data_IF_648276166956
#
_entry.id   IF_648276166956
#
_cell.length_a   1.000
_cell.length_b   1.000
_cell.length_c   1.000
_cell.angle_alpha   90.00
_cell.angle_beta   90.00
_cell.angle_gamma   90.00
#
_symmetry.space_group_name_H-M   'P 1'
#
loop_
_entity.id
_entity.type
_entity.pdbx_description
1 polymer ?
#
# COMPACT_ATOMS: atom_id res chain seq x y z
N UNK A 1 27.45 1.48 10.93
CA UNK A 1 27.56 1.24 9.78
C UNK A 1 28.49 2.18 8.88
N UNK A 2 29.48 2.12 8.17
CA UNK A 2 29.85 3.22 7.42
C UNK A 2 29.18 3.56 6.32
N UNK A 3 29.48 4.85 5.90
CA UNK A 3 28.15 5.62 5.33
C UNK A 3 28.29 5.18 3.85
N UNK A 4 29.75 5.02 3.21
CA UNK A 4 30.22 4.34 2.14
C UNK A 4 29.72 2.35 2.04
N UNK A 5 29.33 1.73 2.97
CA UNK A 5 28.68 0.87 2.73
C UNK A 5 27.11 0.84 2.67
N UNK A 6 26.53 1.87 3.22
CA UNK A 6 25.19 1.79 3.32
C UNK A 6 25.02 2.05 1.93
N UNK A 7 25.46 3.58 1.29
CA UNK A 7 25.26 3.22 -0.49
C UNK A 7 25.42 2.54 -1.36
N UNK A 8 26.77 1.52 -1.01
CA UNK A 8 26.76 0.83 -1.81
C UNK A 8 25.62 -0.30 -2.10
N UNK A 9 25.15 -0.64 -0.80
CA UNK A 9 23.96 -1.11 -0.99
C UNK A 9 22.95 -0.91 -1.70
N UNK A 10 22.52 0.03 -1.40
CA UNK A 10 21.46 0.96 -1.92
C UNK A 10 21.85 0.73 -3.95
N UNK A 11 22.89 1.11 -4.32
CA UNK A 11 23.40 0.71 -5.50
C UNK A 11 23.12 0.03 -5.86
N UNK A 12 23.66 -1.08 -4.90
CA UNK A 12 23.10 -3.10 -5.39
C UNK A 12 22.02 -2.92 -5.41
N UNK A 13 21.23 -2.21 -4.61
CA UNK A 13 19.40 -2.57 -4.57
C UNK A 13 19.07 -2.04 -5.80
N UNK A 14 19.00 -1.03 -6.28
CA UNK A 14 19.15 -0.04 -7.53
C UNK A 14 19.11 -1.38 -8.50
N UNK A 15 20.78 -1.56 -8.99
CA UNK A 15 21.01 -2.61 -10.24
C UNK A 15 20.35 -3.73 -10.22
N UNK A 16 20.19 -4.36 -9.14
CA UNK A 16 19.40 -5.74 -8.82
C UNK A 16 18.08 -5.61 -9.76
N UNK A 17 17.71 -4.64 -8.88
CA UNK A 17 16.08 -4.40 -9.80
C UNK A 17 15.93 -3.38 -10.63
N UNK A 18 16.75 -2.79 -11.29
CA UNK A 18 16.65 -2.94 -12.50
C UNK A 18 17.55 -3.60 -13.71
N UNK A 19 18.33 -4.63 -13.06
CA UNK A 19 18.28 -5.91 -14.42
C UNK A 19 17.40 -6.63 -13.96
N UNK A 20 16.41 -7.21 -12.78
CA UNK A 20 15.59 -7.84 -12.64
C UNK A 20 13.91 -7.32 -13.56
N UNK A 21 13.96 -5.96 -13.26
CA UNK A 21 12.90 -5.24 -14.70
C UNK A 21 13.14 -5.81 -16.16
N UNK A 22 14.75 -5.70 -16.39
CA UNK A 22 14.61 -6.01 -17.75
C UNK A 22 14.78 -7.31 -17.90
N UNK A 23 14.87 -8.52 -17.23
CA UNK A 23 14.59 -9.95 -17.46
C UNK A 23 13.61 -10.11 -17.19
N UNK A 24 12.56 -9.71 -16.52
CA UNK A 24 11.08 -9.82 -16.15
C UNK A 24 10.09 -9.08 -18.13
N UNK A 25 10.98 -8.18 -18.37
CA UNK A 25 10.21 -7.64 -19.72
C UNK A 25 10.28 -8.38 -20.69
N UNK A 26 11.77 -9.55 -20.83
CA UNK A 26 11.85 -10.02 -21.69
C UNK A 26 10.97 -11.57 -21.77
N UNK A 27 10.87 -11.63 -20.69
CA UNK A 27 9.24 -12.46 -20.73
C UNK A 27 7.90 -12.02 -20.66
N UNK A 28 7.62 -11.24 -20.79
CA UNK A 28 6.42 -10.24 -21.03
C UNK A 28 5.75 -10.10 -19.24
N UNK A 29 6.27 -10.14 -18.17
CA UNK A 29 5.96 -10.21 -16.95
C UNK A 29 6.23 -7.98 -16.46
N UNK A 30 5.49 -7.91 -15.63
CA UNK A 30 5.56 -6.37 -14.99
C UNK A 30 7.13 -6.61 -14.37
N UNK A 31 7.20 -4.86 -14.56
CA UNK A 31 8.71 -4.68 -13.94
C UNK A 31 8.97 -5.23 -12.52
N UNK A 32 7.68 -5.14 -12.04
CA UNK A 32 7.78 -5.42 -10.09
C UNK A 32 7.77 -7.08 -10.20
N UNK A 33 7.69 -7.80 -10.65
CA UNK A 33 7.50 -9.22 -10.62
C UNK A 33 9.32 -9.49 -10.80
N UNK A 34 10.35 -8.89 -11.60
CA UNK A 34 11.54 -8.96 -11.99
C UNK A 34 12.15 -8.08 -9.88
N UNK A 35 11.58 -7.44 -9.91
CA UNK A 35 11.91 -7.04 -8.18
C UNK A 35 12.17 -7.59 -7.54
N UNK A 36 11.08 -8.53 -7.02
CA UNK A 36 10.80 -9.18 -6.09
C UNK A 36 11.74 -10.53 -6.52
N UNK A 37 11.34 -11.03 -7.25
CA UNK A 37 12.54 -12.26 -7.86
C UNK A 37 13.88 -12.35 -8.02
N UNK A 38 14.61 -11.10 -8.22
CA UNK A 38 16.10 -10.78 -7.98
C UNK A 38 16.43 -10.11 -6.49
N UNK A 39 15.52 -9.46 -6.05
CA UNK A 39 15.12 -9.54 -4.50
C UNK A 39 15.70 -10.53 -3.64
N UNK A 40 14.92 -11.61 -3.87
CA UNK A 40 14.74 -13.12 -3.04
C UNK A 40 16.18 -13.04 -3.39
N UNK A 41 17.14 -13.31 -4.48
CA UNK A 41 18.33 -13.41 -4.32
C UNK A 41 19.63 -12.46 -3.86
N UNK A 42 19.13 -11.41 -3.13
CA UNK A 42 20.01 -10.23 -2.77
C UNK A 42 19.83 -10.69 -0.75
N UNK A 43 18.79 -11.24 -0.47
CA UNK A 43 18.35 -10.73 0.58
C UNK A 43 18.25 -12.10 1.50
N UNK A 44 17.93 -12.48 2.84
CA UNK A 44 18.15 -12.92 3.73
C UNK A 44 16.94 -14.02 3.59
N UNK A 45 15.82 -13.87 2.76
CA UNK A 45 14.71 -15.10 2.20
C UNK A 45 15.23 -16.22 1.55
N UNK A 46 16.39 -16.00 0.60
CA UNK A 46 17.20 -16.66 -0.12
C UNK A 46 18.15 -17.99 1.13
N UNK A 47 18.13 -17.64 2.35
CA UNK A 47 18.40 -18.30 3.34
C UNK A 47 17.27 -19.64 3.80
N UNK A 48 16.47 -19.34 3.37
CA UNK A 48 15.02 -20.18 3.78
C UNK A 48 15.28 -21.43 2.87
N UNK A 49 15.70 -21.19 1.39
CA UNK A 49 16.29 -22.31 0.29
C UNK A 49 17.69 -22.62 0.83
N UNK A 50 18.74 -22.09 1.02
CA UNK A 50 20.18 -22.52 1.32
C UNK A 50 20.83 -22.11 2.56
N UNK A 51 20.73 -23.02 3.95
CA UNK A 51 20.66 -22.71 4.83
C UNK A 51 22.17 -22.14 5.32
N UNK A 52 22.10 -20.79 6.07
CA UNK A 52 23.70 -20.58 6.15
C UNK A 52 23.61 -19.05 5.27
N UNK A 53 22.69 -19.08 4.53
CA UNK A 53 22.90 -17.42 3.37
C UNK A 53 22.10 -16.33 4.47
N UNK A 54 22.75 -15.20 4.38
CA UNK A 54 22.25 -14.39 5.28
C UNK A 54 21.64 -13.21 4.36
N UNK A 55 22.21 -13.55 3.27
CA UNK A 55 21.78 -12.33 1.91
C UNK A 55 22.98 -11.16 1.98
N UNK A 56 22.92 -10.46 0.83
CA UNK A 56 23.90 -9.36 0.66
C UNK A 56 23.33 -8.18 1.57
N UNK A 57 21.83 -8.48 1.80
CA UNK A 57 21.48 -7.51 2.65
C UNK A 57 20.87 -7.95 3.88
N UNK A 58 21.46 -7.83 4.80
CA UNK A 58 20.84 -8.86 6.05
C UNK A 58 19.39 -8.37 6.63
N UNK A 59 19.29 -9.22 7.66
CA UNK A 59 17.98 -8.34 8.58
C UNK A 59 18.16 -6.86 9.00
N UNK A 60 19.46 -6.45 9.61
CA UNK A 60 19.66 -5.50 10.21
C UNK A 60 19.90 -4.26 9.12
N UNK A 61 20.01 -4.80 7.99
CA UNK A 61 20.05 -3.87 6.77
C UNK A 61 18.38 -2.83 6.21
N UNK A 62 17.62 -4.25 6.86
CA UNK A 62 16.28 -3.77 6.25
C UNK A 62 15.68 -2.54 7.25
N UNK A 63 16.26 -2.68 8.56
CA UNK A 63 15.55 -1.59 9.03
C UNK A 63 16.37 -0.28 8.80
N UNK A 64 17.79 -0.31 8.66
CA UNK A 64 18.11 1.13 8.23
C UNK A 64 17.29 1.68 7.01
N UNK A 65 16.77 0.69 5.75
CA UNK A 65 16.46 1.25 4.99
C UNK A 65 14.45 1.37 4.99
N UNK A 66 13.96 1.21 6.38
CA UNK A 66 12.74 1.20 6.28
C UNK A 66 12.31 2.16 6.12
N UNK A 67 13.16 3.18 6.59
CA UNK A 67 12.52 4.58 5.90
C UNK A 67 12.18 5.01 4.46
N UNK A 68 13.05 4.27 3.74
CA UNK A 68 13.05 4.37 2.22
C UNK A 68 12.17 3.64 2.00
N UNK A 69 11.17 2.67 2.43
CA UNK A 69 9.92 1.72 2.27
C UNK A 69 9.02 2.45 2.95
N UNK A 70 8.92 3.04 3.91
CA UNK A 70 8.04 4.02 4.25
C UNK A 70 8.02 5.05 3.28
N UNK A 71 8.73 5.81 3.14
CA UNK A 71 8.52 6.83 1.97
C UNK A 71 7.77 6.22 0.49
N UNK A 72 8.13 5.21 0.08
CA UNK A 72 7.50 4.63 -1.35
C UNK A 72 6.35 4.16 -1.23
N UNK A 73 6.21 3.57 0.10
CA UNK A 73 4.88 3.00 0.66
C UNK A 73 3.80 4.28 0.52
N UNK A 74 4.24 5.77 1.20
CA UNK A 74 3.25 6.81 1.01
C UNK A 74 3.37 7.36 -0.60
N UNK A 75 3.90 7.37 -1.16
CA UNK A 75 4.27 7.97 -2.71
C UNK A 75 2.86 6.98 -3.60
N UNK A 76 3.02 5.55 -2.76
CA UNK A 76 2.09 4.66 -3.60
C UNK A 76 0.93 4.74 -3.08
N UNK A 77 0.79 4.95 -1.90
CA UNK A 77 -0.56 5.40 -0.95
C UNK A 77 -1.10 6.70 -1.88
N UNK A 78 -0.10 8.36 -1.61
CA UNK A 78 -0.87 9.14 -2.46
C UNK A 78 -1.10 8.86 -3.72
N UNK A 79 -0.39 8.39 -4.47
CA UNK A 79 -1.01 8.07 -6.17
C UNK A 79 -2.34 7.26 -6.39
N UNK A 80 -2.49 6.33 -5.62
CA UNK A 80 -3.77 5.64 -5.08
C UNK A 80 -5.21 6.58 -4.75
N UNK A 81 -4.21 7.28 -4.04
CA UNK A 81 -5.82 8.52 -4.13
C UNK A 81 -6.56 9.01 -5.48
N UNK A 82 -5.33 9.06 -6.11
CA UNK A 82 -6.15 9.63 -7.48
C UNK A 82 -7.24 8.55 -8.37
N UNK A 83 -7.78 7.35 -7.66
CA UNK A 83 -8.63 6.68 -7.79
C UNK A 83 -10.33 7.03 -7.27
N UNK A 84 -9.91 7.53 -6.56
CA UNK A 84 -10.64 7.66 -5.46
C UNK A 84 -11.71 9.26 -6.54
N UNK A 85 -11.57 9.82 -7.48
CA UNK A 85 -11.88 10.94 -8.24
C UNK A 85 -13.52 10.47 -8.32
N UNK A 86 -14.42 11.54 -7.81
CA UNK A 86 -15.84 11.22 -7.39
C UNK A 86 -16.76 11.16 -8.96
N UNK A 87 -16.29 12.39 -9.59
CA UNK A 87 -16.30 12.17 -10.89
C UNK A 87 -16.51 10.68 -11.47
N UNK A 88 -15.48 10.31 -11.48
CA UNK A 88 -14.94 8.77 -12.27
C UNK A 88 -16.29 8.05 -11.47
N UNK A 89 -15.88 7.61 -10.31
CA UNK A 89 -16.69 7.00 -9.32
C UNK A 89 -18.33 6.81 -9.91
N UNK A 90 -18.84 8.24 -9.58
CA UNK A 90 -20.55 8.42 -10.31
C UNK A 90 -20.76 7.70 -11.44
N UNK A 91 -19.95 7.82 -12.37
CA UNK A 91 -19.76 7.84 -13.62
C UNK A 91 -19.99 5.97 -13.88
N UNK A 92 -19.05 5.25 -13.01
CA UNK A 92 -19.63 4.03 -13.40
C UNK A 92 -21.13 3.29 -13.01
N UNK A 93 -21.74 4.01 -12.27
CA UNK A 93 -23.21 3.37 -12.04
C UNK A 93 -23.39 2.27 -11.07
N UNK A 94 -24.55 2.36 -11.15
CA UNK A 94 -24.86 1.36 -9.82
C UNK A 94 -24.74 -0.29 -9.64
N UNK A 95 -25.27 -0.44 -11.36
CA UNK A 95 -24.94 -2.27 -11.15
C UNK A 95 -23.74 -2.53 -10.89
N UNK A 96 -22.31 -1.98 -11.64
CA UNK A 96 -20.69 -1.84 -11.25
C UNK A 96 -20.54 -2.01 -9.89
N UNK A 97 -20.99 -1.02 -8.94
CA UNK A 97 -20.69 -0.73 -8.03
C UNK A 97 -21.41 -2.29 -6.89
N UNK A 98 -22.84 -2.10 -6.97
CA UNK A 98 -23.54 -3.46 -6.96
C UNK A 98 -22.67 -5.22 -7.41
N UNK A 99 -22.10 -5.34 -8.14
CA UNK A 99 -21.30 -6.25 -8.80
C UNK A 99 -19.93 -6.21 -7.64
N UNK A 100 -19.27 -4.99 -8.08
CA UNK A 100 -17.84 -5.06 -7.05
C UNK A 100 -18.01 -5.35 -5.86
N UNK A 101 -19.10 -4.56 -4.88
CA UNK A 101 -19.37 -4.89 -3.20
C UNK A 101 -19.29 -6.52 -3.35
N UNK A 102 -20.28 -7.10 -4.12
CA UNK A 102 -20.52 -8.83 -4.22
C UNK A 102 -19.61 -9.30 -4.32
N UNK A 103 -18.91 -9.17 -5.09
CA UNK A 103 -17.41 -9.58 -5.45
C UNK A 103 -16.32 -9.84 -4.06
N UNK A 104 -16.33 -8.04 -3.87
CA UNK A 104 -14.92 -8.14 -2.89
C UNK A 104 -15.84 -8.97 -1.70
N UNK A 105 -16.95 -8.70 -1.34
CA UNK A 105 -17.11 -9.23 -0.05
C UNK A 105 -17.01 -11.03 -0.24
N UNK A 106 -17.51 -11.26 -1.17
CA UNK A 106 -17.36 -12.79 -1.31
C UNK A 106 -15.66 -13.02 -1.57
N UNK A 107 -14.88 -12.33 -1.82
CA UNK A 107 -12.99 -13.06 -2.10
C UNK A 107 -12.76 -12.89 -0.68
N UNK A 108 -12.99 -11.89 -0.24
CA UNK A 108 -12.14 -11.49 1.63
C UNK A 108 -13.21 -12.66 2.14
N UNK A 109 -14.34 -12.79 2.31
CA UNK A 109 -15.01 -13.66 3.51
C UNK A 109 -14.24 -15.17 2.80
N UNK A 110 -13.96 -15.66 1.20
CA UNK A 110 -13.75 -16.95 1.20
C UNK A 110 -12.41 -17.08 1.35
N UNK A 111 -11.60 -16.19 1.37
CA UNK A 111 -10.15 -16.22 1.79
C UNK A 111 -10.06 -15.98 3.27
N UNK A 112 -10.86 -15.17 3.84
CA UNK A 112 -10.80 -15.09 5.33
C UNK A 112 -11.21 -16.53 6.38
N UNK A 113 -11.89 -17.25 5.63
CA UNK A 113 -12.28 -18.55 5.78
C UNK A 113 -11.40 -19.45 5.72
N UNK A 114 -11.01 -19.40 4.30
CA UNK A 114 -9.71 -20.42 3.80
C UNK A 114 -8.53 -20.51 4.81
N UNK A 115 -7.52 -19.13 5.09
CA UNK A 115 -6.75 -18.82 6.17
C UNK A 115 -7.19 -19.09 7.57
N UNK A 116 -8.31 -19.51 8.06
CA UNK A 116 -8.39 -20.14 9.15
C UNK A 116 -7.95 -21.22 9.29
N UNK A 117 -8.41 -22.44 8.58
CA UNK A 117 -8.55 -23.28 8.45
C UNK A 117 -6.81 -23.96 7.86
N UNK A 118 -6.21 -22.98 6.81
CA UNK A 118 -5.09 -23.43 6.50
C UNK A 118 -4.19 -23.29 7.93
N UNK A 119 -3.17 -24.53 7.77
CA UNK A 119 -2.33 -24.48 8.97
C UNK A 119 -1.40 -23.95 8.78
N UNK A 120 -0.40 -23.04 9.65
CA UNK A 120 0.08 -21.80 9.52
C UNK A 120 1.79 -22.59 10.29
N UNK A 121 2.52 -21.65 9.48
CA UNK A 121 4.25 -22.29 10.11
C UNK A 121 4.11 -22.46 11.59
N UNK A 122 4.79 -23.07 12.28
CA UNK A 122 5.38 -22.87 13.86
C UNK A 122 5.92 -21.67 14.13
N UNK A 123 7.01 -21.07 13.19
CA UNK A 123 6.89 -19.96 13.59
C UNK A 123 6.10 -18.81 13.98
N UNK A 124 4.82 -18.66 13.68
CA UNK A 124 3.86 -17.98 13.56
C UNK A 124 2.31 -18.29 14.03
N UNK A 125 2.01 -19.64 14.20
CA UNK A 125 1.30 -19.90 15.09
C UNK A 125 1.79 -20.96 15.96
N UNK A 126 2.15 -21.81 17.30
CA UNK A 126 2.24 -22.86 18.08
C UNK A 126 1.36 -23.72 17.51
N UNK A 127 1.26 -24.94 16.96
CA UNK A 127 0.26 -25.97 16.78
C UNK A 127 -0.69 -25.28 15.90
N UNK A 128 -1.94 -26.24 15.46
CA UNK A 128 -3.12 -26.18 14.86
C UNK A 128 -3.70 -25.55 15.76
N UNK A 129 -4.02 -24.16 15.50
CA UNK A 129 -5.26 -22.71 16.39
C UNK A 129 -6.16 -21.83 15.37
N UNK A 130 -7.03 -23.04 14.62
CA UNK A 130 -7.10 -22.02 13.57
C UNK A 130 -8.11 -20.53 13.92
N UNK A 131 -8.58 -20.38 15.49
CA UNK A 131 -8.86 -19.47 15.97
C UNK A 131 -7.99 -18.71 17.10
N UNK A 132 -6.96 -18.86 17.08
CA UNK A 132 -6.02 -17.80 17.79
C UNK A 132 -6.51 -16.17 17.58
N UNK A 133 -6.24 -15.49 18.55
CA UNK A 133 -5.87 -13.68 17.71
C UNK A 133 -4.86 -13.89 16.90
N UNK A 134 -3.84 -14.78 16.69
CA UNK A 134 -2.73 -14.29 15.73
C UNK A 134 -3.31 -15.12 14.57
N UNK A 135 -3.80 -16.42 14.09
CA UNK A 135 -4.40 -16.38 13.21
C UNK A 135 -5.51 -15.76 12.23
N UNK A 136 -6.62 -15.27 13.42
CA UNK A 136 -7.63 -14.52 12.92
C UNK A 136 -7.42 -12.69 12.71
N UNK A 137 -5.86 -12.41 13.54
CA UNK A 137 -5.35 -11.36 12.97
C UNK A 137 -4.46 -11.16 11.41
N UNK A 138 -4.03 -12.23 11.51
CA UNK A 138 -2.95 -12.65 10.18
C UNK A 138 -4.31 -12.98 8.82
N UNK A 139 -5.33 -13.81 9.26
CA UNK A 139 -6.16 -13.85 8.15
C UNK A 139 -7.48 -12.75 7.78
N UNK A 140 -7.99 -11.94 8.74
CA UNK A 140 -7.90 -10.47 8.58
C UNK A 140 -7.26 -9.86 7.41
N UNK A 141 -5.92 -9.62 7.46
CA UNK A 141 -5.05 -9.09 6.83
C UNK A 141 -4.54 -9.75 5.33
N UNK A 142 -4.37 -11.07 5.33
CA UNK A 142 -4.15 -11.47 3.82
C UNK A 142 -5.86 -12.07 3.18
N UNK A 143 -6.95 -11.51 4.25
CA UNK A 143 -8.41 -11.43 3.66
C UNK A 143 -8.32 -9.88 3.21
N UNK A 144 -8.19 -9.24 3.81
CA UNK A 144 -8.42 -7.77 3.11
C UNK A 144 -7.50 -7.27 1.88
N UNK A 145 -5.97 -7.71 1.76
CA UNK A 145 -5.22 -7.86 0.11
C UNK A 145 -5.50 -8.72 -0.92
N UNK A 146 -6.96 -9.62 -0.32
CA UNK A 146 -7.45 -10.13 -1.46
C UNK A 146 -8.50 -9.35 -2.62
N UNK A 147 -9.03 -8.55 -1.74
CA UNK A 147 -9.89 -7.68 -2.93
C UNK A 147 -9.70 -6.63 -3.52
N UNK A 148 -8.08 -6.41 -3.17
CA UNK A 148 -7.10 -5.48 -4.87
C UNK A 148 -7.11 -6.45 -5.96
N UNK A 149 -7.34 -5.97 -7.22
CA UNK A 149 -7.02 -6.30 -8.29
C UNK A 149 -6.23 -5.13 -8.97
N UNK A 150 -5.35 -5.72 -9.88
CA UNK A 150 -4.84 -4.45 -10.85
C UNK A 150 -5.68 -5.12 -12.20
N UNK A 151 -5.96 -4.10 -13.41
CA UNK A 151 -6.16 -4.46 -14.80
C UNK A 151 -5.07 -4.11 -15.89
N UNK A 152 -4.04 -4.39 -15.80
CA UNK A 152 -2.85 -3.73 -16.59
C UNK A 152 -2.77 -4.88 -18.02
N UNK A 153 -2.61 -5.95 -16.94
CA UNK A 153 -2.55 -7.08 -18.14
C UNK A 153 -3.68 -7.55 -18.77
N UNK A 154 -4.90 -7.48 -18.75
CA UNK A 154 -6.62 -7.38 -18.42
C UNK A 154 -6.65 -6.72 -20.12
N UNK A 155 -6.33 -5.26 -19.39
CA UNK A 155 -6.86 -4.05 -20.10
C UNK A 155 -5.59 -4.38 -21.58
N UNK A 156 -4.59 -4.54 -21.81
CA UNK A 156 -3.66 -5.46 -22.60
C UNK A 156 -3.92 -6.05 -23.41
N UNK A 157 -4.39 -7.17 -22.73
CA UNK A 157 -5.60 -8.61 -23.51
C UNK A 157 -6.39 -8.19 -24.36
N UNK A 158 -7.18 -6.65 -23.82
CA UNK A 158 -8.22 -6.52 -24.68
C UNK A 158 -7.97 -5.52 -25.85
N UNK A 159 -7.34 -4.69 -25.51
CA UNK A 159 -6.85 -3.86 -26.81
C UNK A 159 -6.01 -4.99 -27.61
N UNK A 160 -5.22 -5.94 -27.43
CA UNK A 160 -4.79 -6.72 -28.40
C UNK A 160 -6.01 -7.20 -29.49
N UNK A 161 -7.32 -8.18 -28.77
CA UNK A 161 -7.60 -8.12 -29.25
C UNK A 161 -8.51 -7.50 -29.78
N UNK A 162 -9.12 -6.27 -29.35
CA UNK A 162 -9.84 -5.03 -29.71
C UNK A 162 -11.31 -5.85 -29.09
N UNK A 163 -11.35 -6.37 -27.81
CA UNK A 163 -12.19 -6.72 -27.60
C UNK A 163 -13.45 -5.64 -26.78
N UNK A 164 -14.83 -5.74 -27.28
CA UNK A 164 -15.41 -4.81 -26.77
C UNK A 164 -17.19 -5.52 -26.70
N UNK A 165 -17.06 -5.75 -25.50
CA UNK A 165 -18.29 -6.30 -24.99
C UNK A 165 -18.52 -5.87 -23.49
N UNK A 166 -20.16 -6.63 -23.00
CA UNK A 166 -20.28 -6.49 -21.68
C UNK A 166 -19.22 -6.50 -20.35
N UNK A 167 -18.64 -7.60 -21.03
CA UNK A 167 -17.65 -7.81 -19.59
C UNK A 167 -16.29 -6.87 -19.78
N UNK A 168 -15.82 -6.51 -20.82
CA UNK A 168 -14.66 -5.58 -21.23
C UNK A 168 -15.44 -4.45 -20.49
N UNK A 169 -16.31 -3.80 -20.70
CA UNK A 169 -17.07 -2.78 -20.40
C UNK A 169 -16.82 -2.78 -19.23
N UNK A 170 -16.81 -3.72 -18.01
CA UNK A 170 -17.08 -3.79 -16.52
C UNK A 170 -16.10 -4.02 -16.18
N UNK A 171 -15.44 -4.63 -16.88
CA UNK A 171 -13.93 -5.20 -16.02
C UNK A 171 -13.17 -3.59 -15.60
N UNK A 172 -13.02 -2.62 -16.64
CA UNK A 172 -12.29 -1.66 -16.24
C UNK A 172 -12.50 -0.84 -14.81
N UNK A 173 -13.94 -0.52 -14.74
CA UNK A 173 -14.48 0.50 -13.54
C UNK A 173 -14.65 -0.82 -12.38
N UNK A 174 -14.93 -2.19 -12.54
CA UNK A 174 -14.95 -3.19 -11.25
C UNK A 174 -13.23 -2.87 -10.80
N UNK A 175 -12.54 -3.57 -11.45
CA UNK A 175 -10.72 -3.13 -11.30
C UNK A 175 -10.45 -1.95 -10.21
N UNK A 176 -11.38 -1.08 -10.59
CA UNK A 176 -11.18 0.72 -9.50
C UNK A 176 -11.56 0.47 -8.71
N UNK A 177 -12.81 -0.08 -8.92
CA UNK A 177 -13.58 -0.03 -8.01
C UNK A 177 -12.94 -1.09 -6.67
N UNK A 178 -12.52 -2.25 -7.16
CA UNK A 178 -11.72 -2.84 -6.33
C UNK A 178 -10.69 -2.57 -5.23
N UNK A 179 -9.91 -1.50 -5.71
CA UNK A 179 -8.70 -1.26 -5.09
C UNK A 179 -9.00 -0.05 -4.02
N UNK A 180 -10.43 0.48 -4.05
CA UNK A 180 -11.19 1.79 -2.84
C UNK A 180 -11.47 0.72 -2.15
N UNK A 181 -12.53 -0.21 -2.61
CA UNK A 181 -12.53 -0.82 -1.68
C UNK A 181 -12.02 -1.89 -0.51
N UNK A 182 -11.37 -2.45 -1.13
CA UNK A 182 -9.78 -3.24 -0.45
C UNK A 182 -8.97 -2.13 0.47
N UNK A 183 -9.07 -0.98 -0.09
CA UNK A 183 -8.29 0.08 1.27
C UNK A 183 -9.08 -0.12 2.22
N UNK A 184 -10.45 0.22 1.95
CA UNK A 184 -10.89 0.20 2.88
C UNK A 184 -11.60 -0.86 3.74
N UNK A 185 -11.10 -1.75 3.39
CA UNK A 185 -11.02 -2.84 4.64
C UNK A 185 -10.11 -3.37 4.79
N UNK A 186 -8.96 -2.97 4.25
CA UNK A 186 -7.89 -3.24 4.64
C UNK A 186 -7.40 -2.32 6.15
N UNK A 187 -8.06 -0.93 6.09
CA UNK A 187 -7.64 0.05 6.93
C UNK A 187 -8.49 -0.59 8.39
N UNK A 188 -9.56 -1.06 8.22
CA UNK A 188 -10.49 -1.67 9.32
C UNK A 188 -9.70 -3.02 9.84
N UNK A 189 -9.46 -4.02 8.98
CA UNK A 189 -9.31 -5.05 9.24
C UNK A 189 -7.78 -4.82 9.99
N UNK A 190 -6.78 -4.10 9.33
CA UNK A 190 -5.54 -3.71 10.26
C UNK A 190 -5.46 -3.59 11.68
N UNK A 191 -6.88 -2.72 11.60
CA UNK A 191 -6.99 -2.00 13.19
C UNK A 191 -7.91 -3.00 14.40
N UNK A 192 -8.25 -3.71 13.63
CA UNK A 192 -9.24 -4.62 14.62
C UNK A 192 -7.49 -6.16 14.75
N UNK A 193 -7.12 -6.19 13.97
CA UNK A 193 -5.91 -7.23 13.74
C UNK A 193 -4.65 -6.94 15.15
N UNK A 194 -4.19 -5.67 14.96
CA UNK A 194 -3.65 -4.71 16.28
C UNK A 194 -4.56 -4.97 17.47
N UNK A 195 -5.85 -5.07 18.01
CA UNK A 195 -6.80 -5.39 19.01
C UNK A 195 -6.48 -6.48 19.35
N UNK A 196 -6.22 -7.90 18.15
CA UNK A 196 -5.69 -8.85 18.56
C UNK A 196 -4.39 -9.13 19.31
N UNK A 197 -4.01 -8.27 19.05
CA UNK A 197 -2.26 -8.41 18.97
C UNK A 197 -2.08 -7.16 20.28
N UNK A 198 -2.28 -7.04 21.07
CA UNK A 198 -1.99 -6.04 21.97
C UNK A 198 -0.54 -5.93 22.55
N UNK A 199 -0.30 -4.68 22.55
CA UNK A 199 1.21 -4.47 22.87
C UNK A 199 1.26 -4.15 24.06
N UNK A 200 0.70 -4.34 24.91
CA UNK A 200 0.30 -3.47 26.30
C UNK A 200 -1.25 -3.82 27.25
N UNK A 201 -1.34 -2.96 28.32
CA UNK A 201 -2.47 -3.39 29.01
C UNK A 201 -4.05 -3.41 28.35
N UNK A 202 -5.04 -4.10 28.99
CA UNK A 202 -5.69 -4.21 28.51
C UNK A 202 -6.68 -2.85 28.29
N UNK A 203 -7.15 -2.68 26.70
CA UNK A 203 -8.18 -1.55 26.72
C UNK A 203 -9.45 -1.67 27.17
N UNK A 204 -9.89 -0.18 27.73
CA UNK A 204 -11.49 -0.83 28.33
C UNK A 204 -12.35 -0.78 26.78
N UNK A 205 -13.29 -1.96 27.01
CA UNK A 205 -14.18 -2.50 26.29
C UNK A 205 -14.96 -1.06 25.16
N UNK A 206 -15.33 -0.15 25.32
CA UNK A 206 -15.69 1.01 24.74
C UNK A 206 -14.93 1.53 23.85
N UNK A 207 -13.44 1.72 23.70
CA UNK A 207 -12.37 1.79 23.07
C UNK A 207 -12.15 0.49 22.35
N UNK A 208 -12.02 -0.63 22.36
CA UNK A 208 -11.88 -1.91 21.70
C UNK A 208 -12.78 -1.84 20.53
N UNK A 209 -14.61 -1.24 20.94
CA UNK A 209 -15.43 -0.73 19.66
C UNK A 209 -14.78 -0.02 19.07
N UNK A 210 -15.01 1.11 19.97
CA UNK A 210 -14.48 2.77 18.82
C UNK A 210 -12.85 2.76 17.95
N UNK A 211 -12.23 2.29 18.88
CA UNK A 211 -10.83 2.67 17.98
C UNK A 211 -10.55 2.52 16.68
N UNK A 212 -11.29 0.91 15.93
CA UNK A 212 -11.18 1.31 14.36
C UNK A 212 -11.63 2.39 13.71
N UNK A 213 -12.89 2.85 14.34
CA UNK A 213 -13.39 4.12 13.63
C UNK A 213 -12.91 5.27 13.72
N UNK A 214 -12.30 5.38 15.23
CA UNK A 214 -10.94 6.75 15.53
C UNK A 214 -10.00 6.61 14.45
N UNK A 215 -9.29 5.33 14.11
CA UNK A 215 -8.25 5.23 13.81
C UNK A 215 -8.34 5.59 11.91
N UNK A 216 -9.30 4.87 11.88
CA UNK A 216 -9.47 4.92 10.15
C UNK A 216 -10.43 6.44 9.53
N UNK A 217 -11.33 6.94 10.78
CA UNK A 217 -11.76 8.37 10.38
C UNK A 217 -10.66 9.45 10.40
N UNK A 218 -10.29 8.93 11.63
CA UNK A 218 -9.10 10.15 12.26
C UNK A 218 -7.71 10.40 11.59
N UNK A 219 -7.54 9.42 10.46
CA UNK A 219 -6.48 9.16 9.29
C UNK A 219 -6.53 9.66 8.07
N UNK A 220 -8.14 9.75 7.90
CA UNK A 220 -9.08 10.67 6.74
C UNK A 220 -8.85 11.47 6.82
N UNK A 221 -9.33 12.51 8.26
CA UNK A 221 -9.78 13.72 8.81
C UNK A 221 -8.31 14.68 8.32
N UNK A 222 -7.10 14.01 8.91
CA UNK A 222 -5.71 14.43 8.72
C UNK A 222 -5.59 14.54 7.53
N UNK A 223 -5.43 13.63 6.70
CA UNK A 223 -5.27 13.00 5.08
C UNK A 223 -6.32 14.43 4.68
N UNK A 224 -7.26 14.81 4.62
CA UNK A 224 -8.25 15.54 4.08
C UNK A 224 -7.97 16.84 4.54
N UNK A 225 -7.28 17.37 6.12
CA UNK A 225 -6.61 18.47 5.90
C UNK A 225 -5.59 19.07 5.08
N UNK A 226 -4.25 17.71 5.13
CA UNK A 226 -3.18 18.15 4.15
C UNK A 226 -3.51 18.52 3.22
N UNK A 227 -4.54 17.03 2.47
CA UNK A 227 -5.00 17.36 1.07
C UNK A 227 -5.46 18.80 0.82
N UNK A 228 -6.20 19.25 1.18
CA UNK A 228 -6.94 20.80 1.01
C UNK A 228 -5.92 21.94 1.31
N UNK A 229 -4.53 21.59 1.79
CA UNK A 229 -3.54 22.57 2.13
C UNK A 229 -2.64 22.22 1.28
N UNK A 230 -2.30 21.41 0.30
CA UNK A 230 -1.72 20.62 -0.59
C UNK A 230 -2.60 21.76 -1.88
N UNK A 231 -3.70 21.45 -1.88
CA UNK A 231 -4.24 21.13 -2.89
C UNK A 231 -5.05 23.43 -3.03
N UNK A 232 -4.47 24.15 -2.38
CA UNK A 232 -4.66 25.24 -2.27
C UNK A 232 -2.92 25.79 -2.69
N UNK A 233 -2.17 25.26 -1.77
CA UNK A 233 -0.54 25.81 -2.04
C UNK A 233 -0.59 25.08 -4.36
N UNK A 234 -1.01 24.12 -4.49
CA UNK A 234 -0.77 23.56 -5.88
C UNK A 234 -1.76 24.59 -6.46
N UNK A 235 -2.66 25.51 -6.39
CA UNK A 235 -3.26 26.42 -7.39
C UNK A 235 -2.47 27.71 -7.44
N UNK A 236 -1.73 28.38 -6.05
CA UNK A 236 -0.99 28.96 -6.52
C UNK A 236 0.23 28.96 -6.72
N UNK A 237 0.79 27.65 -7.14
CA UNK A 237 2.57 27.45 -7.25
C UNK A 237 2.32 26.54 -8.86
N UNK A 238 0.95 26.51 -9.58
CA UNK A 238 0.10 25.38 -10.67
C UNK A 238 1.85 25.40 -11.73
N UNK A 239 2.51 26.67 -11.72
CA UNK A 239 3.23 26.87 -13.11
C UNK A 239 4.35 26.59 -13.48
N UNK A 240 5.65 26.04 -12.49
CA UNK A 240 6.22 25.20 -12.01
C UNK A 240 6.24 23.50 -11.86
N UNK A 241 7.04 22.63 -12.56
CA UNK A 241 6.55 21.59 -12.35
C UNK A 241 7.11 21.04 -10.88
N UNK A 242 8.54 21.70 -10.78
CA UNK A 242 9.39 21.55 -9.83
C UNK A 242 8.78 22.55 -8.25
N UNK A 243 8.06 23.56 -8.20
CA UNK A 243 7.44 23.39 -6.79
C UNK A 243 6.45 22.65 -6.41
N UNK A 244 5.58 22.65 -7.49
CA UNK A 244 4.14 21.42 -7.19
C UNK A 244 5.13 19.78 -6.42
N UNK A 245 6.37 19.42 -7.44
CA UNK A 245 7.02 18.50 -7.21
C UNK A 245 7.35 18.43 -5.16
N UNK A 246 8.08 19.72 -5.27
CA UNK A 246 8.55 20.07 -3.59
C UNK A 246 7.23 20.40 -2.38
N UNK A 247 6.35 20.75 -3.02
CA UNK A 247 5.10 21.01 -2.25
C UNK A 247 4.10 19.46 -2.36
N UNK A 248 4.60 18.62 -2.77
CA UNK A 248 3.64 17.44 -2.78
C UNK A 248 4.61 16.68 -1.68
N UNK A 249 5.71 16.59 -1.45
CA UNK A 249 7.04 16.07 -1.31
C UNK A 249 6.24 16.80 0.25
N UNK A 250 6.21 18.14 0.53
CA UNK A 250 6.23 18.96 1.79
C UNK A 250 4.88 17.61 2.29
N UNK A 251 4.04 17.87 2.03
CA UNK A 251 2.58 17.20 2.30
C UNK A 251 2.80 15.38 2.44
N UNK A 252 2.97 15.08 1.28
CA UNK A 252 3.89 13.29 1.70
C UNK A 252 4.50 13.36 2.97
N UNK A 253 5.62 13.68 2.96
CA UNK A 253 6.68 13.92 4.09
C UNK A 253 5.66 14.30 5.71
N UNK A 254 5.35 15.48 5.85
CA UNK A 254 4.42 15.75 6.81
C UNK A 254 3.30 15.15 7.04
N UNK A 255 2.59 14.34 6.21
CA UNK A 255 1.20 13.21 6.64
C UNK A 255 2.36 12.28 7.35
N UNK A 256 3.39 11.75 6.88
CA UNK A 256 4.05 10.49 7.33
C UNK A 256 4.40 10.94 8.86
N UNK A 257 5.73 11.99 8.75
CA UNK A 257 6.01 12.37 9.88
C UNK A 257 5.49 12.93 11.05
N UNK A 258 4.28 13.80 10.59
CA UNK A 258 3.49 13.76 11.50
C UNK A 258 2.42 13.29 11.93
N UNK A 259 2.53 12.14 11.67
CA UNK A 259 1.07 11.38 11.81
C UNK A 259 2.49 10.33 13.18
N UNK A 260 3.37 9.95 12.43
CA UNK A 260 4.68 8.96 13.14
C UNK A 260 4.80 9.54 14.51
N UNK A 261 4.97 10.84 14.41
CA UNK A 261 4.96 11.64 16.18
C UNK A 261 3.73 11.37 16.92
N UNK A 262 2.78 11.89 15.77
CA UNK A 262 1.57 12.27 16.73
C UNK A 262 0.97 10.72 17.38
N UNK A 263 1.24 9.55 17.02
CA UNK A 263 1.39 8.06 17.27
C UNK A 263 2.38 7.98 18.28
N UNK A 264 3.20 8.27 18.32
CA UNK A 264 4.19 8.22 19.96
C UNK A 264 3.33 9.12 20.57
N UNK A 265 2.91 10.28 20.63
CA UNK A 265 2.22 10.87 21.37
C UNK A 265 0.51 10.07 22.35
N UNK A 266 0.37 8.97 20.91
CA UNK A 266 -0.96 8.59 21.38
C UNK A 266 -1.18 7.06 21.70
N UNK A 267 -0.03 6.47 21.53
CA UNK A 267 0.69 5.64 22.23
C UNK A 267 -0.30 4.82 23.52
N UNK A 268 0.22 5.91 24.18
CA UNK A 268 -0.25 5.41 25.86
C UNK A 268 -1.91 5.57 25.73
N UNK A 269 -2.76 5.95 24.47
CA UNK A 269 -4.05 5.98 24.25
C UNK A 269 -4.25 5.02 24.27
N UNK A 270 -3.37 3.91 22.98
CA UNK A 270 -3.92 2.58 22.42
C UNK A 270 -4.35 2.94 21.25
N UNK A 271 -4.18 4.36 20.76
CA UNK A 271 -4.32 4.79 19.24
C UNK A 271 -3.42 5.32 18.20
N UNK A 272 -3.61 4.50 17.20
CA UNK A 272 -2.27 4.82 15.70
C UNK A 272 -2.67 4.97 14.79
N UNK A 273 -3.24 6.22 14.36
CA UNK A 273 -3.62 6.34 13.09
C UNK A 273 -2.72 6.22 11.87
N UNK A 274 -3.22 5.84 10.49
CA UNK A 274 -2.38 4.93 9.94
C UNK A 274 -1.52 6.41 8.69
N UNK A 275 -0.77 6.25 8.22
CA UNK A 275 -0.15 7.13 7.36
C UNK A 275 -0.66 6.52 6.04
N UNK A 276 -0.45 5.36 5.32
CA UNK A 276 -1.14 4.95 4.14
C UNK A 276 -2.66 5.67 3.83
N UNK A 277 -3.58 5.14 5.20
CA UNK A 277 -5.09 6.26 5.05
C UNK A 277 -5.12 7.56 4.59
N UNK A 278 -4.28 8.07 5.59
CA UNK A 278 -3.77 9.71 5.91
C UNK A 278 -3.52 9.89 3.90
N UNK A 279 -2.40 9.00 3.63
CA UNK A 279 -1.83 9.83 2.58
C UNK A 279 -2.70 9.64 1.05
N UNK A 280 -3.78 8.27 0.95
CA UNK A 280 -4.16 8.18 0.00
C UNK A 280 -5.82 9.06 -0.07
N UNK A 281 -5.95 9.47 1.63
CA UNK A 281 -6.83 10.67 1.38
C UNK A 281 -6.33 11.74 1.18
N UNK A 282 -5.25 12.88 1.41
CA UNK A 282 -4.26 13.44 0.49
C UNK A 282 -4.51 13.81 -1.09
N UNK A 283 -3.88 12.37 -1.54
CA UNK A 283 -4.28 12.03 -2.66
C UNK A 283 -5.54 12.12 -3.63
N UNK A 284 -6.38 11.78 -2.56
CA UNK A 284 -8.36 11.72 -3.26
C UNK A 284 -8.56 13.46 -3.00
N UNK A 285 -7.90 13.83 -2.02
CA UNK A 285 -8.57 15.40 -1.63
C UNK A 285 -7.81 16.43 -3.10
N UNK A 286 -6.31 16.07 -3.93
CA UNK A 286 -5.82 16.54 -5.35
C UNK A 286 -6.91 16.18 -6.04
N UNK A 287 -7.36 14.59 -6.26
CA UNK A 287 -8.18 14.36 -7.60
C UNK A 287 -9.42 14.99 -7.30
N UNK A 288 -9.82 15.35 -6.50
CA UNK A 288 -11.41 16.24 -6.40
C UNK A 288 -11.69 17.67 -6.48
N UNK A 289 -10.18 18.50 -5.87
CA UNK A 289 -10.34 19.23 -5.89
C UNK A 289 -9.44 20.31 -6.33
N UNK A 290 -8.23 19.94 -6.80
CA UNK A 290 -6.85 20.38 -6.88
C UNK A 290 -7.29 20.59 -8.93
N UNK A 291 -6.87 21.72 -9.61
CA UNK A 291 -7.71 22.45 -10.47
C UNK A 291 -6.76 21.35 -12.11
N UNK A 292 -5.54 20.75 -11.50
CA UNK A 292 -4.69 20.19 -12.56
C UNK A 292 -4.27 19.51 -11.83
N UNK A 293 -4.94 17.76 -11.21
CA UNK A 293 -4.51 17.02 -10.56
C UNK A 293 -3.16 15.83 -11.11
N UNK A 294 -3.41 16.00 -12.52
CA UNK A 294 -2.80 14.56 -13.23
C UNK A 294 -1.02 15.51 -13.12
N UNK A 295 -1.51 17.08 -13.03
CA UNK A 295 0.44 17.26 -12.58
C UNK A 295 0.87 17.22 -11.67
N UNK A 296 0.09 17.30 -10.65
CA UNK A 296 0.78 16.77 -8.96
C UNK A 296 1.18 15.58 -9.33
N UNK A 297 0.44 14.58 -9.65
CA UNK A 297 0.82 13.10 -9.74
C UNK A 297 1.59 12.61 -10.27
N UNK A 298 1.78 13.22 -11.55
CA UNK A 298 2.58 13.13 -12.51
C UNK A 298 4.25 13.68 -11.84
N UNK A 299 4.42 14.98 -11.60
CA UNK A 299 5.13 15.04 -10.46
C UNK A 299 5.75 14.14 -9.37
N UNK A 300 5.35 13.90 -8.58
CA UNK A 300 5.41 12.83 -7.85
C UNK A 300 6.03 11.25 -8.64
N UNK A 301 5.24 11.13 -9.49
CA UNK A 301 5.52 9.52 -9.89
C UNK A 301 6.75 10.10 -10.55
N UNK A 302 7.14 10.55 -11.51
CA UNK A 302 8.38 10.96 -11.79
C UNK A 302 9.52 10.49 -10.93
N UNK A 303 9.74 10.86 -9.55
CA UNK A 303 10.44 11.30 -8.60
C UNK A 303 10.50 9.65 -8.13
N UNK A 304 9.31 9.08 -7.87
CA UNK A 304 8.79 7.94 -7.08
C UNK A 304 9.71 6.39 -7.54
N UNK A 305 10.00 6.61 -9.05
CA UNK A 305 10.61 5.05 -9.50
C UNK A 305 12.05 4.62 -8.88
N UNK A 306 12.45 5.48 -8.29
CA UNK A 306 13.49 4.89 -7.87
C UNK A 306 13.52 4.26 -6.71
N UNK A 307 12.57 4.83 -5.35
CA UNK A 307 11.92 4.73 -4.63
C UNK A 307 10.91 3.27 -4.41
N UNK A 308 10.47 3.25 -5.75
CA UNK A 308 9.45 2.16 -5.80
C UNK A 308 10.24 0.59 -6.57
N UNK A 309 11.51 1.04 -6.86
CA UNK A 309 12.49 0.13 -7.49
C UNK A 309 13.05 -0.87 -5.87
N UNK A 310 13.92 0.28 -5.32
CA UNK A 310 14.72 -0.30 -3.88
C UNK A 310 13.37 -0.69 -2.74
N UNK A 311 11.88 -0.14 -2.82
CA UNK A 311 10.98 -0.71 -1.97
C UNK A 311 10.48 -2.15 -2.49
N UNK A 312 10.37 -2.46 -3.93
CA UNK A 312 9.72 -3.88 -4.29
C UNK A 312 10.95 -4.58 -4.39
N UNK A 313 12.41 -4.49 -4.44
CA UNK A 313 13.35 -4.97 -4.37
C UNK A 313 13.85 -5.64 -3.05
N UNK A 314 13.69 -4.72 -1.75
CA UNK A 314 13.62 -5.14 -0.83
C UNK A 314 12.54 -5.90 -0.03
N UNK A 315 11.53 -5.85 -0.58
CA UNK A 315 10.14 -6.57 -0.48
C UNK A 315 10.23 -8.31 -1.18
N UNK A 316 11.19 -8.29 -1.49
CA UNK A 316 11.64 -9.79 -2.00
C UNK A 316 12.52 -10.10 -1.35
N UNK A 317 13.59 -9.23 -0.57
CA UNK A 317 15.05 -9.55 0.01
C UNK A 317 14.17 -10.45 1.21
#
# INVERSE_FOLDING_TARGET
>A
MEIGLLLTKVAVILFVGFIGSLIARKFKLPNVSGYLVLGLLIGPSLGLIFPGYEGFITSSDQDVFGFISELALAFIAFSIGSEFAIKRVKKMGKEISVITLLEVLGAVSLVFIAMLFIPKPDSMSSGYNPFSNSSIAFALILASMSAATAPAATLMVMRQYRANGPVSKAIVPITALDDIFGIIIFGFFLSIAQLLLPQGDPLPVWLMISKPFIEVFGSLIIGLIIGIALSYGAKKFDKISDDIQVLSLIAIYATVGGLTLMNHYMSDFGISFSPLLANIMVGSVIANIALKPNRTFQSINDLATPFYIIFFTLAGA
#
